data_IF_830883387476
#
_entry.id   IF_830883387476
#
_cell.length_a   1.000
_cell.length_b   1.000
_cell.length_c   1.000
_cell.angle_alpha   90.00
_cell.angle_beta   90.00
_cell.angle_gamma   90.00
#
_symmetry.space_group_name_H-M   'P 1'
#
loop_
_entity.id
_entity.type
_entity.pdbx_description
1 polymer ?
#
# COMPACT_ATOMS: atom_id res chain seq x y z
N UNK A 1 -11.99 -7.69 6.65
CA UNK A 1 -11.48 -6.76 5.90
C UNK A 1 -10.30 -6.89 5.31
N UNK A 2 -10.63 -6.51 3.75
CA UNK A 2 -9.64 -7.24 2.34
C UNK A 2 -8.57 -6.35 2.23
N UNK A 3 -7.73 -7.34 2.20
CA UNK A 3 -6.45 -6.33 2.34
C UNK A 3 -6.23 -5.36 1.54
N UNK A 4 -7.06 -4.37 0.23
CA UNK A 4 -7.20 -3.50 -0.10
C UNK A 4 -7.72 -2.22 0.75
N UNK A 5 -8.62 -2.72 1.94
CA UNK A 5 -9.33 -1.88 2.56
C UNK A 5 -8.24 -1.79 4.09
N UNK A 6 -7.58 -2.57 4.17
CA UNK A 6 -6.29 -2.42 5.51
C UNK A 6 -5.08 -0.99 4.89
N UNK A 7 -4.83 -1.30 3.15
CA UNK A 7 -4.09 -0.46 2.66
C UNK A 7 -4.61 1.13 2.40
N UNK A 8 -6.02 0.91 1.80
CA UNK A 8 -6.78 2.27 1.76
C UNK A 8 -6.52 3.30 3.04
N UNK A 9 -7.31 2.33 4.28
CA UNK A 9 -6.92 2.55 5.50
C UNK A 9 -5.85 3.54 5.87
N UNK A 10 -4.85 2.90 6.12
CA UNK A 10 -3.11 3.04 5.99
C UNK A 10 -2.85 4.54 5.18
N UNK A 11 -3.09 4.37 4.08
CA UNK A 11 -2.94 5.83 2.81
C UNK A 11 -3.68 6.92 3.45
N UNK A 12 -4.87 7.06 4.19
CA UNK A 12 -5.79 8.05 4.33
C UNK A 12 -5.04 8.21 5.88
N UNK A 13 -4.87 7.56 6.42
CA UNK A 13 -4.67 7.82 8.08
C UNK A 13 -3.25 8.66 7.87
N UNK A 14 -2.13 8.00 7.65
CA UNK A 14 -0.54 9.07 7.07
C UNK A 14 -0.63 9.88 5.59
N UNK A 15 -1.93 9.75 5.03
CA UNK A 15 -1.38 10.81 3.85
C UNK A 15 -0.52 10.56 2.64
N UNK A 16 -0.43 9.29 2.96
CA UNK A 16 0.32 8.62 1.86
C UNK A 16 -0.22 8.43 0.41
N UNK A 17 0.85 9.08 -0.79
CA UNK A 17 0.47 8.70 -1.93
C UNK A 17 1.08 7.89 -2.59
N UNK A 18 -0.12 7.13 -3.70
CA UNK A 18 0.36 6.41 -4.18
C UNK A 18 1.26 5.63 -4.83
N UNK A 19 2.20 6.65 -5.17
CA UNK A 19 3.85 6.43 -5.19
C UNK A 19 4.84 5.84 -4.23
N UNK A 20 4.17 7.14 -3.59
CA UNK A 20 5.18 6.32 -2.00
C UNK A 20 4.88 5.33 -1.57
N UNK A 21 3.33 5.17 -1.66
CA UNK A 21 2.50 3.19 -1.26
C UNK A 21 3.03 2.13 -2.14
N UNK A 22 3.76 2.67 -3.47
CA UNK A 22 4.32 1.57 -4.13
C UNK A 22 5.92 1.56 -3.96
N UNK A 23 6.41 2.47 -3.54
CA UNK A 23 8.03 2.76 -2.74
C UNK A 23 8.05 1.59 -2.13
N UNK A 24 7.18 2.16 -0.50
CA UNK A 24 7.08 1.23 0.84
C UNK A 24 6.55 -0.16 0.16
N UNK A 25 5.91 -0.87 -0.72
CA UNK A 25 5.78 -2.02 -0.99
C UNK A 25 6.69 -2.87 -2.13
N UNK A 26 7.40 -2.34 -2.07
CA UNK A 26 8.75 -2.47 -3.48
C UNK A 26 8.15 -3.13 -4.95
N UNK A 27 6.76 -2.02 -4.82
CA UNK A 27 6.68 -2.60 -6.59
C UNK A 27 6.26 -1.54 -7.00
N UNK A 28 6.28 -1.58 -8.50
CA UNK A 28 6.29 -0.88 -9.99
C UNK A 28 4.93 0.62 -9.35
N UNK A 29 4.86 1.18 -9.81
CA UNK A 29 3.81 2.79 -9.55
C UNK A 29 2.84 1.79 -10.53
N UNK A 30 2.85 1.31 -11.98
CA UNK A 30 1.80 0.72 -12.50
C UNK A 30 1.06 -0.41 -12.01
N UNK A 31 1.75 -1.32 -10.97
CA UNK A 31 1.62 -2.40 -10.58
C UNK A 31 0.43 -2.00 -8.99
N UNK A 32 0.84 -0.72 -8.53
CA UNK A 32 -0.24 -0.60 -7.78
C UNK A 32 -1.46 0.02 -7.83
N UNK A 33 -1.64 0.97 -9.01
CA UNK A 33 -2.76 1.24 -9.65
C UNK A 33 -3.41 0.08 -10.12
N UNK A 34 -2.70 -0.76 -10.98
CA UNK A 34 -3.91 -1.70 -11.26
C UNK A 34 -4.31 -2.72 -10.15
N UNK A 35 -3.63 -2.89 -9.45
CA UNK A 35 -4.43 -3.23 -7.83
C UNK A 35 -5.25 -2.65 -7.35
N UNK A 36 -4.88 -1.37 -7.45
CA UNK A 36 -5.83 -0.23 -6.45
C UNK A 36 -7.60 -0.35 -7.50
N UNK A 37 -7.25 -0.66 -8.59
CA UNK A 37 -8.59 -0.64 -9.72
C UNK A 37 -9.13 -1.36 -9.18
N UNK A 38 -10.80 -0.98 -9.09
CA UNK A 38 -11.84 -1.99 -8.12
C UNK A 38 -12.17 -2.87 -8.71
N UNK A 39 -11.75 -2.33 -10.65
CA UNK A 39 -12.58 -3.38 -11.84
C UNK A 39 -11.82 -4.67 -12.19
N UNK A 40 -10.43 -4.53 -11.57
CA UNK A 40 -9.18 -5.18 -11.51
C UNK A 40 -9.48 -6.52 -10.69
N UNK A 41 -10.34 -7.75 -11.02
CA UNK A 41 -10.58 -9.10 -10.58
C UNK A 41 -9.59 -9.89 -10.16
N UNK A 42 -8.54 -10.17 -11.29
CA UNK A 42 -7.28 -11.16 -11.59
C UNK A 42 -6.11 -10.45 -10.23
N UNK A 43 -5.64 -8.99 -10.28
CA UNK A 43 -4.98 -8.55 -9.42
C UNK A 43 -4.83 -7.90 -8.46
N UNK A 44 -5.21 -8.19 -7.01
CA UNK A 44 -5.78 -7.18 -5.91
C UNK A 44 -4.29 -7.14 -4.71
N UNK A 45 -3.96 -6.12 -4.03
CA UNK A 45 -3.15 -6.37 -3.12
C UNK A 45 -3.45 -7.37 -2.17
N UNK A 46 -2.41 -7.78 -1.66
CA UNK A 46 -2.23 -9.37 -0.65
C UNK A 46 -1.97 -8.31 0.94
N UNK A 47 -1.62 -9.40 1.74
CA UNK A 47 -1.27 -9.20 3.09
C UNK A 47 0.28 -8.83 2.76
N UNK A 48 0.84 -9.04 2.34
CA UNK A 48 2.47 -9.06 1.92
C UNK A 48 2.39 -7.21 1.86
N UNK A 49 1.91 -6.82 0.81
CA UNK A 49 1.77 -5.41 0.54
C UNK A 49 1.40 -4.38 1.58
N UNK A 50 0.32 -5.16 2.73
CA UNK A 50 -0.42 -4.44 3.44
C UNK A 50 0.74 -4.48 4.82
N UNK A 51 1.72 -5.87 4.93
CA UNK A 51 2.81 -5.42 5.94
C UNK A 51 3.94 -4.87 5.35
N UNK A 52 4.32 -5.32 4.37
CA UNK A 52 5.60 -3.93 3.93
C UNK A 52 5.63 -2.45 3.94
N UNK A 53 3.93 -1.88 3.84
CA UNK A 53 3.64 -0.42 4.09
C UNK A 53 3.83 -0.16 5.17
N UNK A 54 2.72 -0.96 6.47
CA UNK A 54 3.34 -0.80 7.99
C UNK A 54 4.75 -0.82 8.56
N UNK A 55 5.41 -1.71 7.63
CA UNK A 55 7.11 -1.30 7.87
C UNK A 55 7.69 -0.06 7.63
N UNK A 56 7.71 0.49 6.28
CA UNK A 56 7.73 1.47 5.62
C UNK A 56 7.57 2.36 6.76
N UNK A 57 6.28 2.29 7.23
CA UNK A 57 5.89 3.68 8.27
C UNK A 57 6.22 3.63 9.69
N UNK A 58 6.38 2.08 10.46
CA UNK A 58 7.60 2.31 11.35
C UNK A 58 8.94 2.64 11.68
N UNK A 59 9.46 2.47 10.32
CA UNK A 59 11.27 2.91 9.71
C UNK A 59 11.44 4.63 9.93
N UNK A 60 10.16 5.06 9.38
CA UNK A 60 10.03 6.53 8.91
C UNK A 60 10.09 6.94 10.23
N UNK A 61 8.89 6.55 10.99
CA UNK A 61 8.66 6.85 12.52
C UNK A 61 9.96 6.48 13.72
N UNK A 62 10.97 5.85 13.38
CA UNK A 62 11.96 5.80 13.90
C UNK A 62 13.02 6.59 13.45
N UNK A 63 13.34 7.55 12.67
CA UNK A 63 13.91 8.54 12.07
C UNK A 63 13.27 9.86 12.52
N UNK A 64 12.49 9.65 13.30
CA UNK A 64 11.92 11.26 14.00
C UNK A 64 12.28 11.36 15.29
#
# INVERSE_FOLDING_TARGET
MEPIDKIHKVLNDFGMTGVKAADAMGIAYATFKSKNNPNNTRHSFNEKNHQDLISFIKKQAEKL
#
